data_IF_320940535115
#
_entry.id   IF_320940535115
#
_cell.length_a   1.000
_cell.length_b   1.000
_cell.length_c   1.000
_cell.angle_alpha   90.00
_cell.angle_beta   90.00
_cell.angle_gamma   90.00
#
_symmetry.space_group_name_H-M   'P 1'
#
loop_
_entity.id
_entity.type
_entity.pdbx_description
1 polymer ?
#
# COMPACT_ATOMS: atom_id res chain seq x y z
N UNK A 1 2.78 -6.04 0.47
CA UNK A 1 2.03 -7.07 0.06
C UNK A 1 2.29 -7.91 -1.66
N UNK A 2 3.23 -9.06 -1.44
CA UNK A 2 3.60 -9.81 -2.09
C UNK A 2 2.44 -9.69 -4.15
N UNK A 3 3.30 -9.47 -5.07
CA UNK A 3 2.52 -10.06 -6.28
C UNK A 3 2.97 -11.16 -6.94
N UNK A 4 1.82 -11.40 -7.35
CA UNK A 4 2.02 -12.88 -8.18
C UNK A 4 2.18 -12.50 -9.94
N UNK A 5 2.09 -14.08 -10.52
CA UNK A 5 2.48 -13.19 -11.82
C UNK A 5 1.61 -13.00 -12.46
N UNK A 6 1.52 -12.64 -13.75
CA UNK A 6 0.62 -11.07 -14.22
C UNK A 6 -0.19 -9.88 -13.59
N UNK A 7 1.08 -9.81 -12.76
CA UNK A 7 0.57 -8.18 -11.89
C UNK A 7 -0.55 -8.75 -10.54
N UNK A 8 -1.40 -10.04 -10.41
CA UNK A 8 -2.46 -10.24 -10.08
C UNK A 8 -1.57 -10.27 -7.98
N UNK A 9 -2.98 -9.90 -7.21
CA UNK A 9 -2.71 -10.20 -6.04
C UNK A 9 -2.19 -11.83 -5.15
N UNK A 10 -1.49 -11.91 -4.33
CA UNK A 10 -1.36 -13.77 -3.94
C UNK A 10 -2.55 -14.31 -3.64
N UNK A 11 -3.15 -15.38 -3.68
CA UNK A 11 -4.88 -16.21 -3.77
C UNK A 11 -4.97 -16.13 -2.07
N UNK A 12 -4.56 -16.11 -1.51
CA UNK A 12 -4.84 -15.40 -0.04
C UNK A 12 -5.32 -14.15 0.32
N UNK A 13 -4.79 -13.30 -0.49
CA UNK A 13 -5.06 -11.76 -0.61
C UNK A 13 -6.36 -10.96 -1.84
N UNK A 14 -6.34 -12.22 -2.37
CA UNK A 14 -7.33 -11.77 -3.47
C UNK A 14 -8.61 -11.37 -3.26
N UNK A 15 -9.40 -12.22 -2.00
CA UNK A 15 -10.83 -11.32 -1.41
C UNK A 15 -10.47 -9.48 -0.79
N UNK A 16 -9.40 -9.86 -0.17
CA UNK A 16 -9.21 -8.42 0.06
C UNK A 16 -8.98 -7.36 -0.68
N UNK A 17 -8.84 -8.07 -1.75
CA UNK A 17 -8.32 -6.90 -2.89
C UNK A 17 -9.54 -6.31 -3.86
N UNK A 18 -10.72 -7.66 -3.91
CA UNK A 18 -11.97 -7.54 -4.30
C UNK A 18 -12.73 -6.95 -3.96
N UNK A 19 -12.49 -6.97 -2.32
CA UNK A 19 -13.47 -6.32 -1.06
C UNK A 19 -13.24 -4.61 -1.54
N UNK A 20 -12.02 -4.74 -1.95
CA UNK A 20 -11.40 -2.96 -1.84
C UNK A 20 -11.98 -2.36 -3.19
N UNK A 21 -11.70 -3.41 -4.01
CA UNK A 21 -12.69 -2.67 -5.61
C UNK A 21 -13.90 -2.79 -6.03
N UNK A 22 -14.55 -3.45 -4.80
CA UNK A 22 -15.99 -3.45 -4.79
C UNK A 22 -16.73 -2.04 -3.95
N UNK A 23 -15.94 -2.12 -2.80
CA UNK A 23 -16.18 -0.86 -2.21
C UNK A 23 -15.54 0.60 -2.72
N UNK A 24 -14.76 0.85 -3.86
CA UNK A 24 -15.05 2.10 -4.80
C UNK A 24 -15.74 2.19 -5.50
N UNK A 25 -16.33 0.99 -5.73
CA UNK A 25 -17.20 1.00 -7.02
C UNK A 25 -19.04 0.66 -6.69
N UNK A 26 -19.02 1.10 -5.11
CA UNK A 26 -20.12 1.02 -4.87
C UNK A 26 -21.19 2.08 -4.35
N UNK A 27 -21.72 2.66 -4.83
CA UNK A 27 -21.95 4.03 -4.13
C UNK A 27 -22.83 4.11 -3.32
N UNK A 28 -23.14 3.07 -2.53
CA UNK A 28 -23.78 3.14 -1.18
C UNK A 28 -23.00 3.24 -0.30
N UNK A 29 -21.83 3.18 -0.58
CA UNK A 29 -19.92 3.01 0.04
C UNK A 29 -19.48 4.24 0.30
N UNK A 30 -19.42 4.99 1.17
CA UNK A 30 -18.71 6.33 1.72
C UNK A 30 -17.67 6.90 1.15
N UNK A 31 -17.36 7.15 0.22
CA UNK A 31 -15.80 8.01 -0.06
C UNK A 31 -14.86 7.63 1.17
N UNK A 32 -15.92 8.53 2.25
CA UNK A 32 -14.60 8.55 3.56
C UNK A 32 -14.93 7.50 4.30
N UNK A 33 -15.25 6.15 4.00
CA UNK A 33 -15.37 5.27 4.75
C UNK A 33 -14.29 4.82 5.60
N UNK A 34 -12.92 4.92 5.13
CA UNK A 34 -11.46 4.84 5.88
C UNK A 34 -11.05 6.32 6.14
N UNK A 35 -11.40 7.23 6.19
CA UNK A 35 -11.04 8.31 6.47
C UNK A 35 -10.02 8.51 7.88
N UNK A 36 -10.71 7.04 9.11
CA UNK A 36 -9.93 7.60 9.96
C UNK A 36 -8.95 6.62 10.47
N UNK A 37 -8.59 5.55 8.99
CA UNK A 37 -7.67 4.94 8.84
C UNK A 37 -6.26 5.39 8.39
N UNK A 38 -5.11 5.00 9.05
CA UNK A 38 -4.31 5.51 8.75
C UNK A 38 -2.83 4.25 8.00
N UNK A 39 -2.65 4.36 6.66
CA UNK A 39 -2.09 3.03 6.29
C UNK A 39 -0.72 3.60 5.73
N UNK A 40 0.33 2.65 5.48
CA UNK A 40 1.29 2.39 4.58
C UNK A 40 1.35 0.77 3.53
N UNK A 41 2.11 1.32 2.51
CA UNK A 41 1.98 0.00 1.29
C UNK A 41 3.37 -0.18 1.42
N UNK A 42 3.50 -1.89 1.18
CA UNK A 42 5.04 -2.16 0.72
C UNK A 42 4.91 -3.21 0.02
N UNK A 43 5.31 -3.45 -1.11
CA UNK A 43 4.94 -4.15 -2.29
C UNK A 43 6.42 -4.57 -2.33
N UNK A 44 6.01 -6.14 -3.10
CA UNK A 44 7.39 -7.36 -2.88
C UNK A 44 6.87 -7.97 -4.18
N UNK A 45 8.21 -8.06 -4.97
CA UNK A 45 7.73 -8.14 -6.62
C UNK A 45 9.37 -8.54 -7.12
N UNK A 46 9.53 -8.57 -8.34
CA UNK A 46 10.86 -8.72 -8.99
C UNK A 46 10.77 -7.62 -10.35
N UNK A 47 11.76 -6.78 -10.19
CA UNK A 47 12.35 -5.85 -11.49
C UNK A 47 11.70 -6.07 -12.37
N UNK A 48 12.30 -7.68 -12.93
CA UNK A 48 12.43 -7.82 -14.22
C UNK A 48 10.46 -8.06 -14.79
N UNK A 49 9.75 -8.24 -14.15
CA UNK A 49 8.34 -7.20 -14.42
C UNK A 49 7.97 -6.24 -14.60
N UNK A 50 8.84 -5.49 -14.24
CA UNK A 50 8.80 -3.87 -15.07
C UNK A 50 8.70 -3.09 -16.73
N UNK A 51 9.34 -4.51 -17.22
CA UNK A 51 9.01 -3.84 -18.85
C UNK A 51 7.51 -4.43 -19.25
N UNK A 52 7.20 -5.51 -18.37
CA UNK A 52 5.69 -5.94 -18.60
C UNK A 52 4.79 -5.06 -17.88
N UNK A 53 5.36 -3.78 -16.75
CA UNK A 53 3.79 -2.90 -16.12
C UNK A 53 3.43 -4.02 -14.95
N UNK A 54 4.43 -5.37 -14.41
CA UNK A 54 4.05 -5.70 -13.23
C UNK A 54 4.24 -5.98 -12.46
N UNK A 55 5.74 -4.96 -12.31
CA UNK A 55 6.28 -5.02 -11.10
C UNK A 55 5.22 -4.46 -9.81
N UNK A 56 5.33 -4.66 -8.48
CA UNK A 56 4.33 -4.32 -7.72
C UNK A 56 3.23 -3.96 -7.73
N UNK A 57 2.04 -4.40 -8.82
CA UNK A 57 1.46 -3.87 -9.29
C UNK A 57 -0.12 -4.24 -8.44
N UNK A 58 0.07 -5.24 -8.04
CA UNK A 58 -0.86 -5.22 -6.71
C UNK A 58 -0.86 -4.76 -5.77
N UNK A 59 0.49 -4.30 -5.08
CA UNK A 59 0.84 -3.40 -4.02
C UNK A 59 0.39 -2.24 -4.38
N UNK A 60 0.64 -1.66 -5.93
CA UNK A 60 0.00 -0.32 -6.04
C UNK A 60 -1.54 -0.06 -6.13
N UNK A 61 -2.39 -1.60 -6.41
CA UNK A 61 -3.54 -0.91 -6.42
C UNK A 61 -4.32 -0.64 -4.86
N UNK A 62 -3.80 -1.60 -4.39
CA UNK A 62 -4.81 -1.84 -2.50
C UNK A 62 -3.73 -0.30 -2.35
N UNK A 63 -2.51 0.12 -2.89
CA UNK A 63 -2.38 1.84 -1.87
C UNK A 63 -3.05 2.83 -2.90
N UNK A 64 -3.66 2.87 -3.93
CA UNK A 64 -4.52 3.49 -4.29
C UNK A 64 -5.60 3.41 -3.98
N UNK A 65 -6.04 1.92 -3.78
CA UNK A 65 -7.62 1.71 -3.17
C UNK A 65 -8.33 2.48 -1.83
N UNK A 66 -7.20 2.28 -1.04
CA UNK A 66 -7.17 3.04 0.28
C UNK A 66 -7.18 4.54 0.61
N UNK A 67 -6.44 5.17 -0.60
CA UNK A 67 -6.82 6.59 -1.02
C UNK A 67 -7.77 7.06 -1.49
N UNK A 68 -7.91 6.18 -2.12
CA UNK A 68 -9.91 6.54 -2.78
C UNK A 68 -10.98 6.16 -1.48
N UNK A 69 -10.98 5.77 -0.67
CA UNK A 69 -11.69 5.69 0.67
C UNK A 69 -10.99 6.43 1.74
N UNK A 70 -10.87 7.42 1.01
CA UNK A 70 -9.81 8.31 2.26
C UNK A 70 -9.10 8.42 3.10
N UNK A 71 -8.53 6.64 3.26
CA UNK A 71 -7.25 6.38 4.54
C UNK A 71 -6.34 7.59 3.97
N UNK A 72 -5.72 7.37 5.30
CA UNK A 72 -4.61 8.78 5.26
C UNK A 72 -3.15 7.80 5.27
N UNK A 73 -2.32 7.88 3.98
CA UNK A 73 -0.97 7.52 3.82
C UNK A 73 -0.07 8.59 4.43
N UNK A 74 0.31 7.68 5.26
CA UNK A 74 1.75 7.46 6.10
C UNK A 74 3.12 7.71 5.40
N UNK A 75 3.03 6.97 4.36
CA UNK A 75 4.61 6.62 3.64
C UNK A 75 3.89 6.27 2.37
N UNK A 76 4.73 6.95 1.33
CA UNK A 76 4.70 6.46 -0.42
C UNK A 76 5.12 4.74 -0.60
N UNK A 77 4.46 4.28 -1.51
CA UNK A 77 4.34 3.29 -1.97
C UNK A 77 5.59 2.63 -1.99
N UNK A 78 5.73 1.76 -0.67
CA UNK A 78 7.24 1.35 -1.03
C UNK A 78 7.44 0.19 -2.19
N UNK A 79 8.95 -0.22 -3.25
CA UNK A 79 8.48 -1.22 -3.88
C UNK A 79 10.08 -1.98 -3.77
N UNK A 80 9.86 -3.34 -3.62
CA UNK A 80 10.76 -4.00 -3.02
C UNK A 80 11.10 -4.96 -4.54
N UNK A 81 12.20 -5.32 -4.83
CA UNK A 81 12.52 -6.15 -5.91
C UNK A 81 13.35 -7.64 -5.51
N UNK A 82 13.05 -8.63 -5.24
CA UNK A 82 13.74 -9.93 -5.08
C UNK A 82 15.08 -10.03 -5.50
N UNK A 83 15.45 -9.22 -7.05
CA UNK A 83 16.83 -9.04 -7.77
C UNK A 83 17.81 -8.01 -6.79
N UNK A 84 17.26 -7.09 -5.76
CA UNK A 84 17.98 -6.53 -4.99
C UNK A 84 18.60 -6.63 -3.65
N UNK A 85 18.80 -6.49 -2.79
CA UNK A 85 19.11 -6.46 -1.62
C UNK A 85 17.57 -5.57 -0.76
N UNK A 86 17.24 -6.70 -0.51
CA UNK A 86 15.62 -5.99 0.47
C UNK A 86 16.25 -5.05 1.51
N UNK A 87 16.92 -5.58 2.04
CA UNK A 87 16.87 -4.65 3.25
C UNK A 87 17.60 -3.00 3.15
N UNK A 88 18.16 -2.51 2.27
CA UNK A 88 18.63 -1.39 1.39
C UNK A 88 17.57 -0.93 1.10
N UNK A 89 16.69 -1.48 0.41
CA UNK A 89 15.40 -1.08 -0.48
C UNK A 89 14.32 -0.52 0.83
N UNK A 90 14.37 -1.77 1.54
CA UNK A 90 13.05 -0.95 3.19
C UNK A 90 13.45 -0.52 4.04
N UNK A 91 14.86 -0.01 4.50
CA UNK A 91 15.43 0.68 5.29
C UNK A 91 14.81 1.98 5.13
N UNK A 92 15.02 2.91 3.86
CA UNK A 92 14.62 4.20 3.42
C UNK A 92 13.31 4.67 4.02
N UNK A 93 12.50 3.46 3.52
CA UNK A 93 10.72 3.23 3.76
C UNK A 93 10.55 3.24 4.78
N UNK A 94 11.37 2.70 5.56
CA UNK A 94 10.54 2.26 6.94
C UNK A 94 11.09 3.65 7.80
N UNK A 95 12.08 3.79 7.56
CA UNK A 95 12.39 5.54 7.87
C UNK A 95 11.30 6.76 7.70
N UNK A 96 10.77 6.35 6.17
CA UNK A 96 9.81 7.69 6.23
C UNK A 96 8.12 7.20 6.85
N UNK A 97 8.31 5.84 7.35
CA UNK A 97 7.52 5.71 7.80
C UNK A 97 6.87 6.07 9.74
N UNK A 98 8.11 5.57 10.24
CA UNK A 98 8.68 5.90 11.63
C UNK A 98 8.62 7.75 11.59
N UNK A 99 9.34 8.19 10.74
CA UNK A 99 8.91 9.60 11.12
C UNK A 99 7.42 10.49 10.76
N UNK A 100 6.64 10.07 10.09
CA UNK A 100 5.57 10.04 10.03
C UNK A 100 4.09 9.41 11.18
N UNK A 101 4.63 8.27 11.54
CA UNK A 101 4.32 7.92 13.13
C UNK A 101 4.45 8.69 13.92
N UNK A 102 5.86 9.03 14.44
CA UNK A 102 6.56 10.37 15.09
C UNK A 102 5.51 11.27 15.01
N UNK A 103 5.42 12.13 14.02
CA UNK A 103 4.55 13.48 13.97
C UNK A 103 3.50 13.04 14.01
N UNK A 104 2.41 11.88 13.96
CA UNK A 104 1.11 11.63 14.37
C UNK A 104 0.84 11.49 16.01
N UNK A 105 1.96 10.78 16.33
CA UNK A 105 1.62 10.48 17.78
C UNK A 105 2.31 11.83 18.62
N UNK A 106 3.02 12.78 18.44
CA UNK A 106 3.16 14.00 18.92
C UNK A 106 2.64 14.85 18.23
N UNK A 107 1.48 15.01 17.71
CA UNK A 107 0.94 15.88 17.07
C UNK A 107 -0.71 15.91 17.88
N UNK A 108 -0.86 14.17 19.26
CA UNK A 108 -2.02 14.00 19.13
C UNK A 108 -1.74 14.48 20.85
N UNK A 109 -0.37 15.25 21.34
CA UNK A 109 -0.52 15.95 22.78
C UNK A 109 -1.25 16.58 23.09
N UNK A 110 -2.22 16.66 24.34
CA UNK A 110 -2.42 17.85 24.41
C UNK A 110 -2.32 18.91 25.15
N UNK A 111 -2.84 20.27 25.14
CA UNK A 111 -3.01 21.35 25.84
C UNK A 111 -3.81 20.67 26.98
#
# INVERSE_FOLDING_TARGET
>A
MSTHPDGKPPPHCAHFCTLLDDHINDFRVNRDALAHLHFAVLGFGSADYEPAGHFCTAAAQVDVFLEKLAACRLAPLGRVSDTREAEKQVAPWLSALLHSLDRLFFSVAPG
#
